data_IF_687833167115
#
_entry.id   IF_687833167115
#
_cell.length_a   1.000
_cell.length_b   1.000
_cell.length_c   1.000
_cell.angle_alpha   90.00
_cell.angle_beta   90.00
_cell.angle_gamma   90.00
#
_symmetry.space_group_name_H-M   'P 1'
#
loop_
_entity.id
_entity.type
_entity.pdbx_description
1 polymer ?
#
# COMPACT_ATOMS: atom_id res chain seq x y z
N UNK A 1 -9.70 4.42 -13.13
CA UNK A 1 -8.74 3.47 -12.20
C UNK A 1 -7.49 4.24 -13.47
N UNK A 2 -7.53 3.90 -14.55
CA UNK A 2 -5.93 4.59 -15.44
C UNK A 2 -6.02 5.77 -15.22
N UNK A 3 -7.15 6.58 -15.43
CA UNK A 3 -7.22 8.07 -15.21
C UNK A 3 -6.59 8.67 -13.72
N UNK A 4 -6.39 7.80 -12.53
CA UNK A 4 -5.70 8.03 -11.66
C UNK A 4 -4.07 7.47 -11.91
N UNK A 5 -3.84 6.50 -12.23
CA UNK A 5 -2.32 6.36 -12.08
C UNK A 5 -1.38 7.70 -12.57
N UNK A 6 -1.91 8.15 -13.79
CA UNK A 6 -1.42 9.69 -14.50
C UNK A 6 -0.98 10.73 -13.35
N UNK A 7 -2.13 10.77 -12.49
CA UNK A 7 -2.18 11.79 -11.45
C UNK A 7 -1.04 11.84 -10.48
N UNK A 8 -0.65 10.27 -9.95
CA UNK A 8 0.68 10.35 -9.12
C UNK A 8 1.56 9.21 -9.41
N UNK A 9 1.81 9.04 -11.03
CA UNK A 9 2.70 8.74 -10.96
C UNK A 9 3.19 7.34 -10.54
N UNK A 10 2.40 6.21 -10.61
CA UNK A 10 2.49 5.42 -10.08
C UNK A 10 1.54 4.28 -10.81
N UNK A 11 2.27 3.31 -11.34
CA UNK A 11 1.67 2.32 -12.36
C UNK A 11 0.32 1.77 -12.09
N UNK A 12 -0.48 1.86 -12.48
CA UNK A 12 -1.84 0.83 -12.45
C UNK A 12 -1.33 -0.60 -11.97
N UNK A 13 -0.33 -1.39 -12.67
CA UNK A 13 -0.99 -2.61 -12.51
C UNK A 13 0.20 -2.95 -11.36
N UNK A 14 0.90 -1.96 -10.51
CA UNK A 14 1.92 -2.09 -9.35
C UNK A 14 0.21 -1.93 -8.03
N UNK A 15 -0.56 -0.88 -8.33
CA UNK A 15 -1.42 -0.77 -7.55
C UNK A 15 -2.52 -1.91 -7.67
N UNK A 16 -2.55 -2.86 -8.90
CA UNK A 16 -3.90 -3.79 -8.92
C UNK A 16 -3.02 -4.67 -8.29
N UNK A 17 -1.52 -5.63 -8.39
CA UNK A 17 -0.89 -5.92 -7.67
C UNK A 17 -1.00 -6.61 -6.17
N UNK A 18 -0.32 -5.14 -5.54
CA UNK A 18 -0.64 -4.77 -3.91
C UNK A 18 -1.92 -5.43 -3.81
N UNK A 19 -3.48 -4.74 -4.56
CA UNK A 19 -5.14 -5.40 -4.28
C UNK A 19 -5.00 -7.25 -4.63
N UNK A 20 -4.53 -7.61 -5.28
CA UNK A 20 -4.37 -8.79 -5.90
C UNK A 20 -3.65 -9.52 -4.07
N UNK A 21 -2.56 -9.16 -3.62
CA UNK A 21 -1.71 -9.39 -2.83
C UNK A 21 -2.74 -9.65 -1.07
N UNK A 22 -3.12 -8.22 -1.02
CA UNK A 22 -3.67 -7.89 0.32
C UNK A 22 -4.87 -8.65 0.32
N UNK A 23 -6.08 -8.66 -0.46
CA UNK A 23 -7.00 -8.26 0.14
C UNK A 23 -8.13 -9.74 -1.36
N UNK A 24 -6.86 -10.11 -2.07
CA UNK A 24 -7.78 -10.69 -3.22
C UNK A 24 -8.75 -10.03 -3.70
N UNK A 25 -8.79 -8.90 -3.93
CA UNK A 25 -9.81 -7.73 -3.81
C UNK A 25 -11.41 -7.97 -3.72
N UNK A 26 -11.23 -8.63 -2.06
CA UNK A 26 -12.47 -8.20 -1.39
C UNK A 26 -12.42 -6.94 -0.34
N UNK A 27 -12.96 -6.12 -0.98
CA UNK A 27 -12.96 -4.97 -0.29
C UNK A 27 -13.58 -4.53 1.15
N UNK A 28 -14.45 -5.81 1.27
CA UNK A 28 -14.40 -5.45 2.83
C UNK A 28 -13.79 -6.82 3.82
N UNK A 29 -12.35 -7.20 3.36
CA UNK A 29 -11.46 -7.47 4.05
C UNK A 29 -10.81 -7.06 5.40
N UNK A 30 -10.88 -7.17 6.34
CA UNK A 30 -10.13 -6.64 7.72
C UNK A 30 -9.28 -7.96 7.95
N UNK A 31 -7.81 -7.76 8.38
CA UNK A 31 -6.65 -8.62 8.88
C UNK A 31 -6.82 -8.56 10.21
N UNK A 32 -5.98 -9.61 10.97
CA UNK A 32 -6.25 -9.55 12.31
C UNK A 32 -5.50 -8.61 13.32
N UNK A 33 -4.89 -7.11 12.21
CA UNK A 33 -4.04 -6.29 12.79
C UNK A 33 -4.80 -5.78 12.42
N UNK A 34 -5.96 -5.62 11.87
CA UNK A 34 -7.14 -4.30 12.05
C UNK A 34 -6.73 -3.16 10.28
N UNK A 35 -6.03 -4.38 9.60
CA UNK A 35 -5.77 -3.84 8.03
C UNK A 35 -7.19 -3.56 7.70
N UNK A 36 -7.17 -2.48 6.60
CA UNK A 36 -8.88 -3.02 6.03
C UNK A 36 -8.78 -2.66 4.38
N UNK A 37 -10.13 -3.03 4.34
CA UNK A 37 -10.38 -2.61 2.60
C UNK A 37 -9.36 -3.41 1.44
N UNK A 38 -9.80 -2.92 0.49
CA UNK A 38 -8.75 -3.50 -0.78
C UNK A 38 -7.59 -3.43 -0.83
N UNK A 39 -6.76 -2.22 -0.39
CA UNK A 39 -5.21 -2.01 -0.42
C UNK A 39 -4.79 -2.40 1.38
N UNK A 40 -5.77 -2.84 2.10
CA UNK A 40 -5.28 -3.64 3.25
C UNK A 40 -4.80 -2.19 4.06
N UNK A 41 -5.10 -0.59 4.47
CA UNK A 41 -4.81 0.13 4.87
C UNK A 41 -5.31 -0.07 6.24
N UNK A 42 -4.34 0.21 6.96
CA UNK A 42 -3.47 -0.07 8.98
C UNK A 42 -4.87 2.16 9.21
N UNK A 43 -5.41 1.61 9.76
CA UNK A 43 -6.00 2.90 10.28
C UNK A 43 -5.06 4.82 10.20
N UNK A 44 -4.27 4.35 10.70
CA UNK A 44 -3.04 5.55 11.15
C UNK A 44 -2.34 5.62 9.19
N UNK A 45 -1.69 4.47 8.56
CA UNK A 45 -1.99 4.86 7.48
C UNK A 45 -3.21 5.78 6.49
N UNK A 46 -4.36 5.11 6.76
CA UNK A 46 -5.86 5.74 6.18
C UNK A 46 -6.04 7.12 6.86
N UNK A 47 -5.47 7.43 7.95
CA UNK A 47 -5.82 8.35 8.36
C UNK A 47 -4.98 9.76 7.65
N UNK A 48 -3.42 9.69 7.50
CA UNK A 48 -2.42 10.04 7.15
C UNK A 48 -2.49 10.59 5.68
N UNK A 49 -3.53 9.22 4.96
CA UNK A 49 -3.55 10.10 3.14
C UNK A 49 -5.22 9.73 3.31
N UNK A 50 -6.29 10.70 4.17
CA UNK A 50 -7.41 11.30 4.03
C UNK A 50 -7.91 10.54 3.61
N UNK A 51 -8.10 9.05 3.70
CA UNK A 51 -8.98 8.51 3.82
C UNK A 51 -10.30 8.61 4.18
N UNK A 52 -11.30 9.15 3.90
CA UNK A 52 -12.85 8.55 4.67
C UNK A 52 -13.34 7.76 4.78
N UNK A 53 -13.86 6.51 4.12
CA UNK A 53 -13.99 5.21 4.37
C UNK A 53 -12.90 4.34 4.13
N UNK A 54 -12.77 3.22 4.68
CA UNK A 54 -11.71 1.89 4.14
C UNK A 54 -12.04 0.75 3.49
N UNK A 55 -13.76 0.62 3.39
CA UNK A 55 -14.91 -0.18 2.28
C UNK A 55 -15.08 0.56 1.58
N UNK A 56 -15.09 1.71 1.51
CA UNK A 56 -16.18 2.53 -0.16
C UNK A 56 -14.32 1.88 -1.16
N UNK A 57 -14.33 1.45 -2.10
CA UNK A 57 -13.34 0.94 -3.02
C UNK A 57 -12.09 2.20 -3.70
N UNK A 58 -12.94 3.63 -4.05
CA UNK A 58 -12.26 4.60 -4.54
C UNK A 58 -11.69 5.11 -3.32
N UNK A 59 -12.12 5.48 -2.47
CA UNK A 59 -11.52 6.15 -1.50
C UNK A 59 -9.75 5.20 -0.81
N UNK A 60 -10.16 3.80 -0.21
CA UNK A 60 -9.39 2.95 0.01
C UNK A 60 -8.15 3.26 -1.18
N UNK A 61 -8.67 2.91 -2.65
CA UNK A 61 -7.67 2.91 -3.46
C UNK A 61 -7.05 4.19 -3.57
N UNK A 62 -8.07 5.36 -4.01
CA UNK A 62 -6.37 6.73 -3.61
C UNK A 62 -5.93 6.75 -2.68
N UNK A 63 -6.36 6.61 -1.04
CA UNK A 63 -5.67 6.36 -0.19
C UNK A 63 -4.32 5.74 -0.35
N UNK A 64 -4.23 4.13 -0.45
CA UNK A 64 -3.10 3.18 -1.34
C UNK A 64 -2.51 3.85 -1.91
N UNK A 65 -2.83 4.60 -3.44
CA UNK A 65 -1.79 5.22 -4.09
C UNK A 65 -0.88 6.20 -3.89
N UNK A 66 -1.58 7.46 -2.41
CA UNK A 66 -0.90 8.27 -2.00
C UNK A 66 0.00 7.56 -1.21
N UNK A 67 -0.17 6.52 -0.30
CA UNK A 67 0.71 5.85 0.52
C UNK A 67 1.90 5.17 -0.35
N UNK A 68 1.91 4.59 -1.49
CA UNK A 68 2.31 3.78 -2.21
C UNK A 68 3.71 5.36 -2.95
N UNK A 69 3.01 6.09 -3.74
CA UNK A 69 3.72 7.54 -4.22
C UNK A 69 4.88 7.74 -3.34
N UNK A 70 4.29 8.16 -1.90
CA UNK A 70 5.17 8.57 -0.66
C UNK A 70 6.15 7.89 -0.43
N UNK A 71 6.00 6.02 -0.84
CA UNK A 71 7.02 5.55 0.05
C UNK A 71 8.07 5.06 -1.67
N UNK A 72 7.15 5.47 -3.32
CA UNK A 72 8.09 5.63 -3.55
C UNK A 72 9.03 6.71 -3.77
N UNK A 73 8.70 8.29 -3.27
CA UNK A 73 9.38 9.27 -3.01
C UNK A 73 10.50 8.79 -2.06
N UNK A 74 10.31 8.29 -1.45
CA UNK A 74 11.42 8.04 0.26
C UNK A 74 12.51 6.73 -0.12
N UNK A 75 12.00 6.55 -1.33
CA UNK A 75 12.79 5.40 -1.70
C UNK A 75 13.52 5.52 -3.28
N UNK A 76 13.10 6.75 -3.57
CA UNK A 76 14.18 7.30 -5.03
C UNK A 76 13.39 6.48 -6.02
N UNK A 77 12.36 5.74 -6.72
CA UNK A 77 11.30 5.07 -7.22
C UNK A 77 12.02 3.45 -7.03
N UNK A 78 12.11 3.22 -6.17
CA UNK A 78 12.97 1.87 -6.03
C UNK A 78 11.36 0.83 -5.55
N UNK A 79 10.75 0.59 -6.49
CA UNK A 79 9.71 -0.37 -6.50
C UNK A 79 9.46 -1.58 -5.40
N UNK A 80 11.04 -2.18 -5.77
CA UNK A 80 10.85 -3.67 -4.19
C UNK A 80 10.60 -3.19 -3.11
N UNK A 81 11.66 -1.64 -2.69
CA UNK A 81 11.68 -1.19 -1.32
C UNK A 81 10.44 -0.39 -1.03
N UNK A 82 9.49 -0.09 -2.03
CA UNK A 82 8.55 0.93 -1.47
C UNK A 82 7.68 -0.61 -1.09
N UNK A 83 7.42 -1.51 -2.27
CA UNK A 83 6.51 -2.70 -1.78
C UNK A 83 6.82 -3.12 -0.57
N UNK A 84 8.19 -3.77 -0.17
CA UNK A 84 8.74 -4.18 1.31
C UNK A 84 8.49 -3.20 2.42
N UNK A 85 8.42 -1.61 2.14
CA UNK A 85 7.89 -0.86 3.62
C UNK A 85 6.50 -0.57 3.48
N UNK A 86 5.69 -1.16 1.90
CA UNK A 86 4.29 -1.42 1.98
C UNK A 86 3.79 -1.92 3.19
N UNK A 87 4.17 -3.48 3.30
CA UNK A 87 4.03 -4.15 3.54
C UNK A 87 4.86 -4.65 5.18
N UNK A 88 5.79 -4.21 5.32
CA UNK A 88 7.01 -4.32 6.58
C UNK A 88 6.89 -2.81 7.40
N UNK A 89 6.55 -2.07 7.11
CA UNK A 89 6.65 -0.39 7.30
C UNK A 89 7.94 0.08 7.14
N UNK A 90 7.85 1.16 6.84
CA UNK A 90 9.53 1.51 6.20
C UNK A 90 10.64 1.53 7.53
N UNK A 91 10.26 1.63 8.86
CA UNK A 91 11.70 1.36 9.77
C UNK A 91 11.84 0.13 9.85
N UNK A 92 11.76 -0.88 9.00
CA UNK A 92 12.16 -1.88 9.30
C UNK A 92 13.18 -2.15 8.24
N UNK A 93 12.46 -1.86 6.46
CA UNK A 93 13.00 -1.19 5.63
C UNK A 93 14.55 -0.79 5.91
N UNK A 94 14.57 0.14 6.54
CA UNK A 94 15.58 1.20 7.14
C UNK A 94 16.29 0.17 8.05
N UNK A 95 16.35 -0.22 8.83
CA UNK A 95 17.11 -0.94 10.14
C UNK A 95 17.57 -2.19 9.44
N UNK A 96 16.97 -2.73 8.24
CA UNK A 96 17.78 -3.70 7.64
C UNK A 96 18.78 -3.08 6.33
N UNK A 97 18.51 -1.82 5.74
CA UNK A 97 19.17 -1.69 4.70
C UNK A 97 19.11 -2.40 3.66
N UNK A 98 17.37 -2.29 3.56
CA UNK A 98 17.26 -3.18 2.36
C UNK A 98 16.13 -4.13 2.65
N UNK A 99 15.93 -4.97 1.47
CA UNK A 99 14.66 -5.45 1.68
C UNK A 99 14.44 -6.64 2.97
N UNK A 100 13.51 -6.26 4.01
CA UNK A 100 13.59 -6.95 5.72
C UNK A 100 13.28 -8.55 5.10
N UNK A 101 14.03 -9.74 5.74
CA UNK A 101 13.33 -10.97 5.25
C UNK A 101 11.59 -10.56 6.21
N UNK A 102 11.62 -11.12 4.95
CA UNK A 102 10.07 -11.21 5.62
C UNK A 102 9.34 -12.71 5.72
N UNK A 103 8.86 -12.80 6.95
CA UNK A 103 8.38 -14.02 7.64
C UNK A 103 7.05 -14.87 6.29
N UNK A 104 6.52 -14.01 5.61
CA UNK A 104 5.05 -14.02 5.49
C UNK A 104 5.10 -15.12 3.98
N UNK A 105 6.72 -14.19 3.47
CA UNK A 105 6.55 -14.65 2.00
C UNK A 105 7.73 -15.54 1.96
N UNK A 106 7.17 -16.96 2.03
CA UNK A 106 7.81 -18.40 1.44
C UNK A 106 6.95 -18.92 0.42
#
# INVERSE_FOLDING_TARGET
MREIAGRYAVEYELVKAVIKAESDFNRLAVSPKGARGLMQLMPETAALHMVRDVFVPRDNIEGGWRHLRMLLDRYHGSVPLAVAAYNAGTRRVEEAGGIPPIPETR
#
